data_IF_795938229567
#
_entry.id   IF_795938229567
#
_cell.length_a   1.000
_cell.length_b   1.000
_cell.length_c   1.000
_cell.angle_alpha   90.00
_cell.angle_beta   90.00
_cell.angle_gamma   90.00
#
_symmetry.space_group_name_H-M   'P 1'
#
loop_
_entity.id
_entity.type
_entity.pdbx_description
1 polymer ?
#
# COMPACT_ATOMS: atom_id res chain seq x y z
N UNK A 1 -0.56 -25.58 24.77
CA UNK A 1 0.17 -25.58 23.66
C UNK A 1 -0.56 -24.07 23.03
N UNK A 2 -1.99 -24.48 23.16
CA UNK A 2 -2.82 -23.78 22.52
C UNK A 2 -2.39 -22.07 22.56
N UNK A 3 -2.00 -21.78 24.28
CA UNK A 3 -1.48 -20.50 24.74
C UNK A 3 0.10 -19.97 23.85
N UNK A 4 1.07 -20.40 23.39
CA UNK A 4 2.08 -20.78 22.96
C UNK A 4 1.83 -20.55 21.37
N UNK A 5 0.82 -20.92 20.73
CA UNK A 5 0.16 -20.37 19.28
C UNK A 5 -0.22 -19.44 19.46
N UNK A 6 -0.91 -19.17 20.56
CA UNK A 6 -1.60 -17.89 20.71
C UNK A 6 -0.48 -16.30 20.65
N UNK A 7 0.40 -16.84 21.23
CA UNK A 7 1.36 -15.67 21.53
C UNK A 7 2.00 -15.38 20.13
N UNK A 8 2.73 -16.72 19.32
CA UNK A 8 3.50 -16.15 18.00
C UNK A 8 2.34 -15.81 17.04
N UNK A 9 0.83 -16.05 17.28
CA UNK A 9 0.38 -15.18 16.11
C UNK A 9 0.37 -13.57 16.28
N UNK A 10 0.39 -13.59 17.78
CA UNK A 10 0.45 -11.98 17.99
C UNK A 10 1.56 -11.69 17.49
N UNK A 11 2.91 -11.92 18.09
CA UNK A 11 4.60 -11.80 17.62
C UNK A 11 4.34 -11.85 16.27
N UNK A 12 3.99 -12.37 15.40
CA UNK A 12 3.62 -12.20 13.68
C UNK A 12 2.95 -11.35 13.23
N UNK A 13 1.78 -11.02 13.91
CA UNK A 13 1.09 -10.12 13.11
C UNK A 13 1.69 -8.57 13.62
N UNK A 14 2.20 -8.57 14.63
CA UNK A 14 3.09 -7.16 15.04
C UNK A 14 4.26 -7.30 14.27
N UNK A 15 4.95 -7.78 14.18
CA UNK A 15 6.04 -7.83 13.14
C UNK A 15 5.93 -7.12 11.41
N UNK A 16 5.05 -8.02 11.45
CA UNK A 16 3.82 -7.76 9.78
C UNK A 16 3.75 -6.18 9.55
N UNK A 17 3.29 -5.89 10.94
CA UNK A 17 2.70 -4.29 11.03
C UNK A 17 3.85 -3.85 10.83
N UNK A 18 5.18 -3.23 11.49
CA UNK A 18 5.79 -2.81 11.15
C UNK A 18 6.99 -2.71 10.17
N UNK A 19 6.95 -4.28 9.35
CA UNK A 19 7.36 -4.35 7.94
C UNK A 19 6.88 -3.48 6.98
N UNK A 20 5.30 -3.63 7.14
CA UNK A 20 4.58 -3.35 6.21
C UNK A 20 4.05 -0.99 6.30
N UNK A 21 4.59 -1.10 7.53
CA UNK A 21 4.69 0.74 7.84
C UNK A 21 5.51 1.05 7.57
N UNK A 22 6.89 0.56 7.91
CA UNK A 22 8.17 1.10 8.17
C UNK A 22 8.61 0.68 6.54
N UNK A 23 7.58 -0.18 5.15
CA UNK A 23 8.10 -0.47 4.21
C UNK A 23 7.65 1.34 3.69
N UNK A 24 6.18 1.30 3.74
CA UNK A 24 5.43 2.56 3.36
C UNK A 24 6.14 3.45 3.61
N UNK A 25 6.32 4.52 4.79
CA UNK A 25 7.33 5.28 5.02
C UNK A 25 8.71 5.53 4.41
N UNK A 26 9.49 4.29 4.18
CA UNK A 26 10.19 4.25 3.32
C UNK A 26 10.32 4.86 1.60
N UNK A 27 9.15 4.32 1.47
CA UNK A 27 8.56 4.39 0.20
C UNK A 27 7.87 6.18 -0.37
N UNK A 28 7.35 6.10 0.72
CA UNK A 28 6.70 8.21 1.02
C UNK A 28 8.61 8.67 0.73
N UNK A 29 9.17 8.26 1.62
CA UNK A 29 10.71 9.20 1.61
C UNK A 29 11.10 9.30 0.15
N UNK A 30 11.14 7.68 -0.47
CA UNK A 30 12.14 7.81 -1.60
C UNK A 30 10.87 8.10 -3.19
N UNK A 31 9.34 8.59 -2.66
CA UNK A 31 9.25 9.09 -3.94
C UNK A 31 9.03 11.30 -3.53
N UNK A 32 9.14 11.36 -2.48
CA UNK A 32 9.44 12.65 -1.79
C UNK A 32 10.88 13.44 -2.84
N UNK A 33 12.23 12.39 -2.30
CA UNK A 33 13.52 12.45 -2.82
C UNK A 33 13.05 12.61 -4.34
N UNK A 34 12.84 11.84 -5.14
CA UNK A 34 12.49 11.45 -6.60
C UNK A 34 11.71 12.71 -6.77
N UNK A 35 11.11 13.29 -6.52
CA UNK A 35 10.02 14.17 -6.95
C UNK A 35 11.26 15.66 -7.01
N UNK A 36 11.80 16.00 -5.61
CA UNK A 36 12.49 16.84 -5.56
C UNK A 36 13.82 16.65 -6.42
N UNK A 37 14.16 15.87 -7.03
CA UNK A 37 15.14 15.28 -8.08
C UNK A 37 14.40 15.46 -9.68
N UNK A 38 13.38 15.60 -9.68
CA UNK A 38 12.32 16.21 -10.84
C UNK A 38 12.42 17.51 -11.33
N UNK A 39 12.34 18.26 -9.60
CA UNK A 39 12.26 19.18 -9.61
C UNK A 39 13.45 20.37 -9.42
N UNK A 40 14.82 20.05 -9.11
CA UNK A 40 16.16 20.77 -8.95
C UNK A 40 16.56 20.77 -10.47
N UNK A 41 15.80 20.05 -11.57
CA UNK A 41 16.40 20.43 -12.58
C UNK A 41 15.41 21.55 -13.31
N UNK A 42 14.74 22.26 -12.56
CA UNK A 42 13.52 23.34 -13.08
C UNK A 42 14.19 24.96 -12.80
N UNK A 43 15.26 25.03 -12.16
CA UNK A 43 15.56 26.32 -12.05
C UNK A 43 16.47 26.94 -13.11
N UNK A 44 15.86 26.17 -14.32
CA UNK A 44 16.68 27.18 -15.34
C UNK A 44 15.30 26.94 -16.98
N UNK A 45 14.97 28.22 -16.56
CA UNK A 45 13.90 28.71 -18.07
C UNK A 45 12.50 28.38 -18.24
N UNK A 46 11.78 29.31 -17.86
CA UNK A 46 11.12 29.89 -18.81
C UNK A 46 9.57 28.80 -20.02
N UNK A 47 8.98 29.22 -19.31
CA UNK A 47 7.50 29.21 -20.45
C UNK A 47 7.57 28.91 -22.18
N UNK A 48 6.69 27.76 -21.71
CA UNK A 48 6.35 27.45 -23.35
C UNK A 48 6.66 26.37 -24.36
N UNK A 49 7.50 25.72 -23.98
CA UNK A 49 8.10 24.79 -24.88
C UNK A 49 8.99 23.73 -23.64
N UNK A 50 7.88 22.66 -23.32
CA UNK A 50 8.27 21.50 -22.10
C UNK A 50 9.23 20.23 -22.66
N UNK A 51 9.88 21.07 -23.46
CA UNK A 51 11.22 19.66 -24.47
C UNK A 51 12.59 19.56 -23.92
N UNK A 52 12.74 20.11 -22.41
CA UNK A 52 13.95 20.80 -21.84
C UNK A 52 13.95 20.51 -20.47
N UNK A 53 13.09 19.08 -20.12
CA UNK A 53 13.21 18.70 -18.68
C UNK A 53 14.37 18.05 -18.83
N UNK A 54 15.66 18.37 -18.22
CA UNK A 54 16.67 17.12 -18.37
C UNK A 54 15.94 15.53 -17.08
N UNK A 55 15.84 14.64 -17.87
CA UNK A 55 15.53 13.84 -17.28
C UNK A 55 16.70 13.39 -15.73
N UNK A 56 15.76 13.14 -14.96
CA UNK A 56 16.72 12.71 -13.41
C UNK A 56 17.07 11.16 -13.75
N UNK A 57 17.61 10.49 -14.33
CA UNK A 57 17.63 9.13 -14.00
C UNK A 57 17.88 8.45 -12.29
N UNK A 58 18.14 9.21 -11.81
CA UNK A 58 18.01 8.97 -9.96
C UNK A 58 16.73 9.40 -10.28
N UNK A 59 15.97 10.25 -10.57
CA UNK A 59 14.25 10.17 -10.38
C UNK A 59 14.00 9.02 -10.43
N UNK A 60 13.93 8.43 -11.64
CA UNK A 60 13.72 6.98 -12.21
C UNK A 60 13.68 6.27 -10.94
N UNK A 61 14.81 5.83 -10.57
CA UNK A 61 15.10 4.88 -9.54
C UNK A 61 14.38 4.59 -8.65
N UNK A 62 14.52 6.02 -8.01
CA UNK A 62 13.99 6.42 -6.55
C UNK A 62 12.22 6.28 -6.58
N UNK A 63 11.79 6.92 -7.63
CA UNK A 63 10.33 6.17 -8.12
C UNK A 63 9.88 4.62 -8.06
N UNK A 64 11.21 4.43 -8.83
CA UNK A 64 10.53 2.75 -9.01
C UNK A 64 10.90 1.58 -7.67
N UNK A 65 11.65 2.08 -6.87
CA UNK A 65 12.45 1.87 -6.07
C UNK A 65 11.11 2.13 -4.44
N UNK A 66 10.26 3.45 -4.76
CA UNK A 66 9.39 3.56 -4.10
C UNK A 66 7.84 2.49 -4.10
N UNK A 67 7.50 2.38 -5.88
CA UNK A 67 6.72 1.40 -5.96
C UNK A 67 7.24 -0.03 -5.42
N UNK A 68 8.26 -0.13 -5.86
CA UNK A 68 8.79 -1.90 -5.36
C UNK A 68 8.31 -1.78 -3.83
N UNK A 69 9.21 -1.38 -3.21
CA UNK A 69 8.56 -0.83 -1.59
C UNK A 69 6.91 -1.65 -1.18
N UNK A 70 5.90 -0.60 -2.27
CA UNK A 70 5.09 -0.99 -1.95
C UNK A 70 4.51 -1.80 -2.34
N UNK A 71 4.78 -2.85 -3.44
CA UNK A 71 4.60 -3.81 -4.08
C UNK A 71 4.64 -5.17 -3.30
N UNK A 72 5.80 -5.33 -2.75
CA UNK A 72 6.37 -5.97 -1.29
C UNK A 72 5.65 -5.99 -0.28
N UNK A 73 5.66 -4.84 0.15
CA UNK A 73 4.40 -4.13 1.56
C UNK A 73 2.98 -4.75 1.37
N UNK A 74 2.47 -4.36 -0.10
CA UNK A 74 1.18 -4.70 -0.29
C UNK A 74 0.54 -6.89 -0.22
N UNK A 75 2.23 -7.03 -0.67
CA UNK A 75 2.28 -8.34 -1.11
C UNK A 75 2.22 -9.48 0.66
N UNK A 76 2.90 -8.92 1.58
CA UNK A 76 2.58 -8.59 2.98
C UNK A 76 1.76 -9.11 4.03
N UNK A 77 1.11 -7.79 3.41
CA UNK A 77 -0.20 -7.62 3.89
C UNK A 77 -1.14 -8.30 3.51
N UNK A 78 -1.18 -8.56 2.49
CA UNK A 78 -2.06 -9.55 1.82
C UNK A 78 -2.21 -11.23 1.85
N UNK A 79 -0.72 -11.61 1.84
CA UNK A 79 -0.68 -13.18 2.32
C UNK A 79 -1.03 -13.31 4.27
N UNK A 80 -0.34 -12.71 4.54
CA UNK A 80 -0.37 -12.64 6.53
C UNK A 80 -1.65 -12.68 6.93
N UNK A 81 -2.49 -11.59 6.30
CA UNK A 81 -3.79 -11.08 7.34
C UNK A 81 -4.85 -11.18 5.62
N UNK A 82 -4.59 -11.29 4.50
CA UNK A 82 -5.64 -10.89 3.53
C UNK A 82 -6.31 -12.50 2.92
N UNK A 83 -5.19 -13.60 2.71
CA UNK A 83 -5.65 -14.66 2.05
C UNK A 83 -6.84 -15.19 2.97
N UNK A 84 -7.50 -15.80 4.19
CA UNK A 84 -8.20 -15.99 4.65
C UNK A 84 -9.21 -15.21 4.47
N UNK A 85 -9.13 -13.93 4.95
CA UNK A 85 -10.20 -12.87 4.23
C UNK A 85 -10.92 -13.00 2.46
N UNK A 86 -10.13 -12.82 1.89
CA UNK A 86 -9.92 -13.05 0.56
C UNK A 86 -10.81 -13.60 -0.11
N UNK A 87 -10.40 -15.18 0.54
CA UNK A 87 -10.99 -16.20 0.24
C UNK A 87 -12.39 -16.24 1.05
N UNK A 88 -12.45 -15.84 1.69
CA UNK A 88 -14.12 -15.58 2.45
C UNK A 88 -14.72 -14.73 1.37
N UNK A 89 -14.13 -13.79 1.14
CA UNK A 89 -14.85 -12.21 0.58
C UNK A 89 -15.26 -12.75 -0.91
N UNK A 90 -14.41 -13.80 -2.13
CA UNK A 90 -14.56 -14.66 -3.18
C UNK A 90 -15.49 -15.51 -2.74
N UNK A 91 -16.15 -16.34 -1.70
CA UNK A 91 -16.78 -17.40 -1.58
C UNK A 91 -18.26 -16.64 -1.42
N UNK A 92 -18.28 -15.48 -0.80
CA UNK A 92 -19.75 -14.68 -0.24
C UNK A 92 -20.25 -14.33 -1.76
N UNK A 93 -18.81 -13.59 -2.55
CA UNK A 93 -19.58 -12.51 -3.26
C UNK A 93 -19.56 -13.45 -4.86
N UNK A 94 -19.14 -14.81 -5.10
CA UNK A 94 -19.04 -15.61 -6.11
C UNK A 94 -20.22 -16.92 -5.86
N UNK A 95 -19.99 -17.56 -4.66
CA UNK A 95 -20.65 -18.58 -4.43
C UNK A 95 -22.01 -18.14 -3.02
N UNK A 96 -23.20 -18.18 -4.25
CA UNK A 96 -24.62 -18.24 -3.57
C UNK A 96 -24.51 -18.67 -2.20
N UNK A 97 -25.11 -17.70 -1.20
CA UNK A 97 -26.02 -18.63 -0.17
C UNK A 97 -25.92 -19.60 0.83
N UNK A 98 -24.48 -20.69 0.77
CA UNK A 98 -24.40 -21.81 1.30
C UNK A 98 -23.94 -21.81 2.82
N UNK A 99 -23.11 -20.77 3.09
CA UNK A 99 -22.78 -21.24 5.04
C UNK A 99 -23.16 -19.90 5.20
N UNK A 100 -24.01 -19.87 6.45
CA UNK A 100 -24.21 -18.76 7.48
C UNK A 100 -23.18 -18.96 8.29
N UNK A 101 -22.24 -19.88 8.72
CA UNK A 101 -21.30 -19.80 9.61
C UNK A 101 -19.79 -18.85 9.68
N UNK A 102 -19.49 -17.99 8.76
CA UNK A 102 -18.69 -17.11 8.81
C UNK A 102 -18.94 -15.28 10.39
N UNK A 103 -17.99 -15.76 10.88
CA UNK A 103 -18.22 -14.78 12.17
C UNK A 103 -18.77 -13.50 11.65
N UNK A 104 -19.58 -12.95 12.39
CA UNK A 104 -20.36 -11.45 11.66
C UNK A 104 -18.75 -10.00 11.28
N UNK A 105 -18.73 -10.34 10.49
CA UNK A 105 -17.70 -9.91 10.17
C UNK A 105 -17.84 -8.47 9.94
N UNK A 106 -17.20 -7.49 11.17
CA UNK A 106 -18.15 -5.82 11.37
C UNK A 106 -18.08 -5.17 9.61
N UNK A 107 -18.70 -4.73 9.64
CA UNK A 107 -18.82 -3.87 8.25
C UNK A 107 -17.80 -2.96 8.04
N UNK A 108 -17.00 -2.36 9.54
CA UNK A 108 -15.77 -1.67 9.41
C UNK A 108 -14.59 -2.62 8.86
N UNK A 109 -13.96 -3.75 9.27
CA UNK A 109 -13.15 -4.44 8.67
C UNK A 109 -13.14 -4.69 7.02
N UNK A 110 -14.56 -4.91 6.59
CA UNK A 110 -14.12 -5.21 4.94
C UNK A 110 -13.95 -3.57 4.06
N UNK A 111 -14.43 -2.20 4.88
CA UNK A 111 -14.32 -1.35 4.48
C UNK A 111 -12.81 -0.83 4.31
N UNK A 112 -11.48 -1.13 5.52
CA UNK A 112 -10.62 -1.09 5.61
C UNK A 112 -9.94 -1.76 4.45
N UNK A 113 -10.23 -3.22 4.40
CA UNK A 113 -9.42 -3.79 3.53
C UNK A 113 -9.82 -3.46 2.46
N UNK A 114 -10.95 -3.23 1.92
CA UNK A 114 -11.39 -2.25 0.06
C UNK A 114 -10.42 -0.94 -0.19
N UNK A 115 -10.11 0.00 0.86
CA UNK A 115 -9.47 1.30 1.19
C UNK A 115 -7.85 0.39 1.04
N UNK A 116 -7.49 -0.39 1.98
CA UNK A 116 -6.44 -0.55 1.06
C UNK A 116 -5.93 -0.90 -0.04
N UNK A 117 -6.77 -2.08 -0.49
CA UNK A 117 -6.28 -2.00 -2.37
C UNK A 117 -6.78 -1.50 -3.31
N UNK A 118 -7.61 -0.58 -3.15
CA UNK A 118 -7.39 0.94 -3.53
C UNK A 118 -6.44 1.86 -3.70
N UNK A 119 -5.62 1.88 -2.32
CA UNK A 119 -4.95 3.19 -2.25
C UNK A 119 -3.54 2.55 -2.41
N UNK A 120 -2.89 0.94 -2.59
CA UNK A 120 -2.59 0.35 -3.56
C UNK A 120 -2.64 0.27 -4.85
N UNK A 121 -3.69 0.41 -5.48
CA UNK A 121 -4.15 0.74 -6.69
C UNK A 121 -3.73 1.87 -7.62
N UNK A 122 -4.19 3.09 -6.58
CA UNK A 122 -4.25 4.65 -6.64
C UNK A 122 -2.22 4.41 -6.63
N UNK A 123 -1.74 4.36 -5.48
CA UNK A 123 -0.32 4.97 -5.26
C UNK A 123 0.75 3.97 -6.61
N UNK A 124 0.38 2.75 -6.90
CA UNK A 124 0.82 2.43 -8.15
C UNK A 124 1.17 3.08 -9.48
N UNK A 125 -0.05 3.33 -9.69
CA UNK A 125 -0.26 4.23 -11.11
C UNK A 125 0.52 5.92 -10.60
N UNK A 126 -0.02 6.22 -9.53
CA UNK A 126 0.70 7.97 -9.84
C UNK A 126 2.22 7.43 -9.53
N UNK A 127 2.95 6.64 -8.77
CA UNK A 127 4.15 6.18 -8.92
C UNK A 127 4.97 5.87 -10.55
N UNK A 128 4.44 4.82 -10.92
CA UNK A 128 4.83 4.19 -12.38
C UNK A 128 4.72 5.32 -13.20
N UNK A 129 3.58 5.87 -13.14
CA UNK A 129 3.39 7.44 -14.17
C UNK A 129 4.60 8.96 -14.11
N UNK A 130 4.23 8.90 -12.56
CA UNK A 130 5.01 9.50 -11.74
C UNK A 130 7.10 9.41 -12.29
N UNK A 131 7.23 8.11 -12.30
CA UNK A 131 8.46 7.93 -12.49
C UNK A 131 8.68 7.56 -13.93
N UNK A 132 8.04 7.02 -14.60
CA UNK A 132 8.09 6.58 -15.93
C UNK A 132 8.76 7.42 -17.09
N UNK A 133 8.42 9.25 -17.28
CA UNK A 133 8.68 9.88 -17.97
C UNK A 133 10.52 10.16 -17.71
N UNK A 134 10.90 9.74 -16.64
CA UNK A 134 12.51 9.91 -16.19
C UNK A 134 13.41 9.29 -16.89
N UNK A 135 12.56 7.78 -17.45
CA UNK A 135 13.65 6.89 -18.25
C UNK A 135 14.08 7.41 -19.06
N UNK A 136 15.59 7.04 -19.38
CA UNK A 136 16.32 7.38 -20.38
C UNK A 136 16.32 7.58 -22.06
N UNK A 137 15.61 7.01 -22.28
CA UNK A 137 15.18 6.45 -23.62
C UNK A 137 13.38 7.05 -24.15
N UNK A 138 13.19 7.91 -25.08
CA UNK A 138 12.42 7.80 -26.20
C UNK A 138 11.99 9.76 -26.13
N UNK A 139 11.95 10.19 -26.78
CA UNK A 139 11.78 11.78 -26.99
C UNK A 139 10.34 11.93 -27.52
N UNK A 140 9.18 11.83 -26.71
CA UNK A 140 7.98 11.92 -27.09
C UNK A 140 6.83 12.82 -26.11
N UNK A 141 7.54 14.42 -26.47
CA UNK A 141 6.85 15.32 -25.53
C UNK A 141 5.96 14.81 -25.20
N UNK A 142 5.36 14.58 -24.32
CA UNK A 142 3.38 14.19 -23.82
C UNK A 142 3.34 15.22 -23.04
N UNK A 143 2.24 15.74 -23.42
CA UNK A 143 1.96 17.25 -23.32
C UNK A 143 1.06 17.69 -21.18
N UNK A 144 1.33 16.48 -20.91
CA UNK A 144 0.85 16.27 -19.45
C UNK A 144 1.82 16.83 -18.40
N UNK A 145 1.74 17.60 -17.61
CA UNK A 145 2.33 18.10 -16.53
C UNK A 145 2.18 16.41 -15.10
N UNK A 146 3.16 15.75 -15.29
CA UNK A 146 3.73 14.67 -14.37
C UNK A 146 3.72 15.01 -13.09
N UNK A 147 3.51 16.95 -12.69
CA UNK A 147 3.84 17.42 -11.39
C UNK A 147 2.94 17.10 -10.19
N UNK A 148 3.90 16.32 -9.34
CA UNK A 148 3.11 16.02 -8.18
C UNK A 148 3.19 14.48 -8.19
N UNK A 149 2.83 14.05 -9.02
CA UNK A 149 2.06 12.40 -9.29
C UNK A 149 3.21 11.19 -8.80
N UNK A 150 4.58 11.33 -7.96
CA UNK A 150 5.26 11.38 -7.46
C UNK A 150 4.77 11.35 -5.79
N UNK A 151 4.69 12.90 -5.31
CA UNK A 151 3.97 13.02 -4.21
C UNK A 151 2.90 12.45 -3.66
N UNK A 152 1.68 12.72 -4.52
CA UNK A 152 0.75 11.50 -4.38
C UNK A 152 0.97 10.54 -4.18
N UNK A 153 1.30 9.82 -5.17
CA UNK A 153 1.88 8.12 -4.60
C UNK A 153 2.52 7.98 -3.67
N UNK A 154 3.07 8.75 -2.78
CA UNK A 154 3.58 8.42 -1.74
C UNK A 154 2.82 8.89 -0.75
N UNK A 155 1.72 9.64 -0.86
CA UNK A 155 1.06 9.75 0.21
C UNK A 155 0.21 8.76 0.74
N UNK A 156 -0.84 8.01 -1.05
CA UNK A 156 -1.32 7.02 -1.21
C UNK A 156 -0.31 5.88 -0.11
N UNK A 157 1.31 5.50 -0.19
CA UNK A 157 1.71 4.60 0.73
C UNK A 157 0.88 4.81 1.88
N UNK A 158 1.62 5.91 2.47
CA UNK A 158 1.18 6.09 3.65
C UNK A 158 -0.44 5.69 4.15
N UNK A 159 -1.18 6.29 3.38
CA UNK A 159 -2.92 5.83 3.06
C UNK A 159 -3.16 4.36 3.25
N UNK A 160 -2.11 3.42 2.50
CA UNK A 160 -2.14 2.01 2.20
C UNK A 160 -1.58 1.49 4.07
N UNK A 161 -0.54 1.86 4.20
CA UNK A 161 0.02 1.55 5.87
C UNK A 161 -1.25 2.04 6.79
N UNK A 162 -1.79 2.78 6.92
CA UNK A 162 -2.88 3.22 7.63
C UNK A 162 -3.99 2.31 7.38
N UNK A 163 -4.37 2.11 6.33
CA UNK A 163 -5.81 1.22 5.89
C UNK A 163 -5.32 -0.18 6.77
N UNK A 164 -3.67 -0.99 6.01
CA UNK A 164 -3.75 -2.01 6.99
C UNK A 164 -3.39 -2.16 8.45
N UNK A 165 -2.97 -0.96 8.64
CA UNK A 165 -2.85 -0.91 10.99
C UNK A 165 -3.91 -1.11 11.25
N UNK A 166 -5.12 -0.09 10.98
CA UNK A 166 -6.42 -0.30 11.23
C UNK A 166 -7.29 -1.67 10.80
N UNK A 167 -6.98 -2.16 9.42
CA UNK A 167 -7.69 -3.57 9.19
C UNK A 167 -6.95 -4.61 9.89
N UNK A 168 -5.55 -4.51 10.53
CA UNK A 168 -5.01 -5.58 11.10
C UNK A 168 -5.51 -5.28 12.52
N UNK A 169 -5.50 -3.99 13.44
CA UNK A 169 -6.24 -3.98 14.65
C UNK A 169 -7.53 -4.44 14.54
N UNK A 170 -8.17 -4.47 14.21
CA UNK A 170 -9.38 -5.01 14.17
C UNK A 170 -9.43 -6.36 14.43
N UNK A 171 -8.68 -6.93 13.80
CA UNK A 171 -8.30 -8.52 13.86
C UNK A 171 -8.09 -9.20 14.60
N UNK A 172 -7.06 -8.12 15.32
CA UNK A 172 -6.25 -8.69 16.71
C UNK A 172 -7.44 -8.65 17.73
N UNK A 173 -8.28 -7.50 17.83
CA UNK A 173 -9.29 -7.09 18.53
C UNK A 173 -9.70 -8.64 18.62
N UNK A 174 -10.72 -9.16 17.84
CA UNK A 174 -11.87 -9.66 17.07
C UNK A 174 -11.34 -11.07 17.91
N UNK A 175 -10.36 -11.38 17.51
CA UNK A 175 -9.16 -12.40 18.09
C UNK A 175 -9.38 -12.48 19.67
N UNK A 176 -8.86 -11.38 20.29
CA UNK A 176 -9.10 -11.28 21.62
C UNK A 176 -10.32 -11.80 23.03
N UNK A 177 -11.25 -11.07 21.31
CA UNK A 177 -13.03 -11.13 22.02
C UNK A 177 -13.37 -12.70 22.15
N UNK A 178 -12.92 -13.19 21.23
CA UNK A 178 -13.29 -14.64 21.25
C UNK A 178 -12.57 -15.49 22.31
N UNK A 179 -11.84 -15.23 23.10
CA UNK A 179 -11.28 -16.00 23.76
C UNK A 179 -11.66 -15.80 25.36
N UNK A 180 -12.34 -14.69 25.47
CA UNK A 180 -12.79 -14.01 26.67
C UNK A 180 -14.21 -15.17 26.77
N UNK A 181 -14.71 -15.50 25.80
CA UNK A 181 -15.89 -16.24 26.11
C UNK A 181 -15.84 -17.70 26.42
N UNK A 182 -14.48 -17.90 25.67
CA UNK A 182 -13.79 -19.92 25.87
C UNK A 182 -13.81 -19.78 27.40
N UNK A 183 -13.21 -19.16 28.29
CA UNK A 183 -12.76 -19.61 29.60
C UNK A 183 -13.91 -19.14 30.58
N UNK A 184 -15.23 -19.14 30.26
CA UNK A 184 -16.13 -18.53 31.23
C UNK A 184 -17.41 -20.02 31.15
N UNK A 185 -17.09 -20.66 30.88
CA UNK A 185 -17.73 -22.40 30.11
C UNK A 185 -17.00 -23.36 30.60
#
# INVERSE_FOLDING_TARGET
MASKVSILIRIVDFVVLILVFGGDILALFLAREAEKLQDKVKDVNLFFVECSKKRNHNAYVYGYRALYLLLVAHAIATFIGGWTYLKNFFLRCFCSNKHPDIEATNGCLHIWFVLMWVAFGLGMFFLKYGADPNKKSKLSCHLISHRGWLWYGGYLCLGHAICFTIFSGFRILARGSSRGTTEQT
#
